data_IF_676900107054
#
_entry.id   IF_676900107054
#
_cell.length_a   1.000
_cell.length_b   1.000
_cell.length_c   1.000
_cell.angle_alpha   90.00
_cell.angle_beta   90.00
_cell.angle_gamma   90.00
#
_symmetry.space_group_name_H-M   'P 1'
#
loop_
_entity.id
_entity.type
_entity.pdbx_description
1 polymer ?
#
# COMPACT_ATOMS: atom_id res chain seq x y z
N UNK A 1 -24.41 27.73 15.34
CA UNK A 1 -24.38 26.71 14.59
C UNK A 1 -23.52 27.76 13.49
N UNK A 2 -22.67 27.62 12.93
CA UNK A 2 -22.10 28.72 11.87
C UNK A 2 -21.44 27.67 10.95
N UNK A 3 -21.35 26.92 9.83
CA UNK A 3 -20.42 26.71 9.02
C UNK A 3 -19.10 26.30 8.91
N UNK A 4 -18.75 25.04 9.26
CA UNK A 4 -17.92 23.98 8.92
C UNK A 4 -17.76 23.50 7.62
N UNK A 5 -17.90 24.87 6.76
CA UNK A 5 -17.69 24.44 5.08
C UNK A 5 -16.10 24.71 4.82
N UNK A 6 -15.24 24.60 5.96
CA UNK A 6 -13.63 25.13 5.36
C UNK A 6 -12.63 24.03 5.26
N UNK A 7 -12.83 22.90 5.40
CA UNK A 7 -12.21 21.85 5.07
C UNK A 7 -11.80 21.08 3.98
N UNK A 8 -12.63 21.78 2.78
CA UNK A 8 -11.67 21.69 1.46
C UNK A 8 -10.89 22.42 0.46
N UNK A 9 -9.55 22.31 0.87
CA UNK A 9 -8.68 22.73 -0.03
C UNK A 9 -6.83 22.97 0.97
N UNK A 10 -6.99 21.56 1.56
CA UNK A 10 -5.19 21.46 1.40
C UNK A 10 -4.82 21.08 0.07
N UNK A 11 -4.60 21.90 -1.13
CA UNK A 11 -3.58 21.75 -2.12
C UNK A 11 -2.31 21.30 -1.40
N UNK A 12 -1.87 19.97 -1.28
CA UNK A 12 -0.29 19.78 -1.57
C UNK A 12 0.46 19.80 -2.75
N UNK A 13 0.88 21.21 -2.36
CA UNK A 13 1.78 21.85 -3.46
C UNK A 13 3.06 21.79 -2.56
N UNK A 14 3.51 20.15 -2.09
CA UNK A 14 4.82 20.26 -2.22
C UNK A 14 6.08 20.48 -3.38
N UNK A 15 6.87 22.27 -2.93
CA UNK A 15 7.73 22.68 -3.16
C UNK A 15 8.48 21.67 -3.63
N UNK A 16 8.16 20.69 -5.02
CA UNK A 16 8.87 19.91 -5.42
C UNK A 16 10.23 20.05 -6.47
N UNK A 17 11.55 20.41 -6.20
CA UNK A 17 12.64 20.65 -6.81
C UNK A 17 12.55 20.62 -8.09
N UNK A 18 13.28 21.74 -8.61
CA UNK A 18 12.91 22.01 -10.30
C UNK A 18 12.90 20.92 -11.10
N UNK A 19 11.47 20.81 -12.20
CA UNK A 19 11.74 19.75 -13.06
C UNK A 19 12.64 19.50 -13.75
N UNK A 20 13.34 18.57 -13.41
CA UNK A 20 14.11 17.52 -14.56
C UNK A 20 12.87 17.20 -15.03
N UNK A 21 12.93 17.14 -16.68
CA UNK A 21 12.22 16.64 -17.33
C UNK A 21 11.75 15.19 -17.19
N UNK A 22 10.84 14.62 -17.18
CA UNK A 22 10.94 13.01 -17.18
C UNK A 22 11.81 12.54 -18.34
N UNK A 23 12.07 11.37 -18.39
CA UNK A 23 13.01 10.84 -19.33
C UNK A 23 11.89 9.83 -20.04
N UNK A 24 11.13 9.22 -19.07
CA UNK A 24 9.79 8.85 -19.70
C UNK A 24 8.58 9.11 -19.77
N UNK A 25 7.40 8.27 -20.02
CA UNK A 25 6.43 9.05 -20.23
C UNK A 25 5.20 8.69 -19.77
N UNK A 26 5.02 9.95 -19.66
CA UNK A 26 3.35 10.31 -18.69
C UNK A 26 2.39 10.33 -19.21
N UNK A 27 0.90 10.05 -19.79
CA UNK A 27 0.14 9.94 -20.44
C UNK A 27 -1.06 9.96 -19.41
N UNK A 28 -1.99 10.57 -19.38
CA UNK A 28 -3.61 10.74 -19.34
C UNK A 28 -4.75 9.71 -20.02
N UNK A 29 -5.42 9.50 -19.80
CA UNK A 29 -6.36 8.42 -20.43
C UNK A 29 -7.43 8.19 -19.32
N UNK A 30 -8.86 8.37 -20.09
CA UNK A 30 -10.36 7.81 -19.58
C UNK A 30 -10.41 6.58 -19.91
N UNK A 31 -10.46 5.42 -18.36
CA UNK A 31 -10.90 4.12 -18.90
C UNK A 31 -12.44 4.14 -18.27
N UNK A 32 -13.54 3.44 -19.27
CA UNK A 32 -14.61 3.51 -18.80
C UNK A 32 -14.95 2.28 -18.33
N UNK A 33 -16.04 2.13 -17.09
CA UNK A 33 -16.16 1.30 -16.67
C UNK A 33 -17.77 1.51 -16.04
N UNK A 34 -18.20 0.42 -16.25
CA UNK A 34 -19.46 -0.25 -15.36
C UNK A 34 -19.51 -0.35 -13.74
N UNK A 35 -18.81 -0.34 -13.35
CA UNK A 35 -18.43 -0.25 -11.77
C UNK A 35 -18.36 0.88 -11.08
N UNK A 36 -17.98 1.67 -11.84
CA UNK A 36 -17.65 3.08 -10.98
C UNK A 36 -18.73 4.49 -12.33
N UNK A 37 -19.24 5.37 -11.51
CA UNK A 37 -19.88 6.11 -12.42
C UNK A 37 -19.28 7.01 -13.81
N UNK A 38 -19.17 6.90 -14.66
CA UNK A 38 -18.45 7.05 -16.11
C UNK A 38 -17.56 6.69 -16.10
N UNK A 39 -16.61 7.35 -16.58
CA UNK A 39 -14.93 6.76 -16.86
C UNK A 39 -14.20 7.46 -15.71
N UNK A 40 -12.95 6.67 -15.82
CA UNK A 40 -12.10 7.21 -14.39
C UNK A 40 -10.58 7.35 -15.63
N UNK A 41 -10.32 9.17 -15.06
CA UNK A 41 -9.16 9.55 -15.82
C UNK A 41 -7.92 8.99 -14.48
N UNK A 42 -7.36 8.57 -15.45
CA UNK A 42 -5.97 7.90 -15.30
C UNK A 42 -4.59 7.84 -15.67
N UNK A 43 -3.78 8.33 -14.70
CA UNK A 43 -2.42 9.02 -15.46
C UNK A 43 -1.64 7.05 -15.51
N UNK A 44 -0.75 7.26 -16.71
CA UNK A 44 -0.01 6.20 -16.78
C UNK A 44 1.30 6.55 -17.12
N UNK A 45 2.31 6.12 -16.62
CA UNK A 45 3.60 6.12 -16.77
C UNK A 45 4.89 4.80 -17.12
N UNK A 46 5.63 5.26 -18.31
CA UNK A 46 5.87 4.60 -18.76
C UNK A 46 7.67 5.05 -18.72
N UNK A 47 8.40 3.88 -18.14
CA UNK A 47 9.93 3.76 -17.62
C UNK A 47 10.95 4.49 -18.82
N UNK A 48 11.75 4.90 -19.11
CA UNK A 48 12.86 5.53 -20.03
C UNK A 48 13.02 4.04 -20.57
N UNK A 49 13.03 4.22 -22.14
CA UNK A 49 13.36 2.95 -22.85
C UNK A 49 12.41 1.89 -22.89
N UNK A 50 11.10 2.33 -22.63
CA UNK A 50 10.28 1.57 -22.59
C UNK A 50 9.85 0.87 -23.90
N UNK A 51 10.49 -0.31 -24.07
CA UNK A 51 9.79 -0.89 -25.39
C UNK A 51 8.42 -2.03 -25.00
N UNK A 52 7.59 -1.73 -25.56
CA UNK A 52 6.08 -2.54 -25.68
C UNK A 52 6.81 -3.97 -26.24
N UNK A 53 7.65 -4.43 -26.93
CA UNK A 53 8.04 -5.93 -27.77
C UNK A 53 9.02 -6.43 -26.69
N UNK A 54 9.60 -5.84 -25.63
CA UNK A 54 10.50 -6.60 -24.50
C UNK A 54 9.92 -7.87 -24.08
N UNK A 55 10.78 -8.99 -23.80
CA UNK A 55 10.38 -10.50 -23.86
C UNK A 55 10.00 -10.92 -22.54
N UNK A 56 10.68 -9.68 -21.50
CA UNK A 56 9.97 -9.86 -20.56
C UNK A 56 9.45 -8.59 -20.02
N UNK A 57 8.23 -8.97 -19.34
CA UNK A 57 6.94 -7.92 -18.89
C UNK A 57 7.79 -6.79 -17.81
N UNK A 58 7.04 -5.74 -18.13
CA UNK A 58 7.74 -4.76 -17.05
C UNK A 58 6.80 -4.85 -15.53
N UNK A 59 7.31 -5.06 -14.43
CA UNK A 59 6.75 -4.95 -13.08
C UNK A 59 5.94 -3.40 -13.24
N UNK A 60 4.32 -3.91 -12.59
CA UNK A 60 3.11 -2.97 -12.98
C UNK A 60 3.26 -2.69 -11.86
N UNK A 61 3.28 -1.41 -11.22
CA UNK A 61 2.95 -0.51 -9.80
C UNK A 61 1.81 -0.04 -10.06
N UNK A 62 0.89 -0.61 -9.08
CA UNK A 62 -0.25 0.38 -9.15
C UNK A 62 -0.15 1.64 -7.43
N UNK A 63 -0.44 2.66 -8.00
CA UNK A 63 -0.17 3.80 -7.13
C UNK A 63 -1.91 4.38 -6.73
N UNK A 64 -2.03 4.49 -5.83
CA UNK A 64 -3.34 4.96 -4.76
C UNK A 64 -2.94 6.54 -4.30
N UNK A 65 -3.85 7.64 -4.90
CA UNK A 65 -3.30 8.82 -4.27
C UNK A 65 -4.43 9.13 -2.87
N UNK A 66 -3.96 10.01 -1.89
CA UNK A 66 -4.51 10.38 -0.71
C UNK A 66 -5.79 10.86 -0.83
N UNK A 67 -6.26 11.22 0.38
CA UNK A 67 -7.81 11.74 -0.09
C UNK A 67 -7.80 13.28 -0.17
N UNK A 68 -8.45 13.65 -1.34
CA UNK A 68 -7.94 15.25 -2.08
C UNK A 68 -7.03 15.34 -2.97
N UNK A 69 -6.47 13.62 -3.50
CA UNK A 69 -6.05 13.75 -4.65
C UNK A 69 -6.10 13.50 -5.65
N UNK A 70 -5.46 13.08 -7.09
CA UNK A 70 -6.31 12.67 -8.28
C UNK A 70 -5.14 12.01 -9.20
N UNK A 71 -5.40 11.60 -10.10
CA UNK A 71 -4.12 11.00 -11.18
C UNK A 71 -2.75 12.15 -11.38
N UNK A 72 -3.22 13.23 -11.37
CA UNK A 72 -2.69 14.19 -11.35
C UNK A 72 -1.65 14.14 -10.23
N UNK A 73 -1.56 13.76 -9.19
CA UNK A 73 -0.89 13.67 -8.39
C UNK A 73 0.81 12.65 -8.78
N UNK A 74 0.53 12.36 -10.22
CA UNK A 74 1.09 10.77 -10.70
C UNK A 74 2.48 11.48 -11.29
N UNK A 75 2.47 13.31 -11.56
CA UNK A 75 3.08 13.64 -12.06
C UNK A 75 4.82 13.80 -11.22
N UNK A 76 4.51 13.79 -10.04
CA UNK A 76 5.55 14.26 -8.81
C UNK A 76 6.34 12.89 -8.58
N UNK A 77 4.99 11.91 -8.63
CA UNK A 77 5.31 10.70 -8.08
C UNK A 77 5.98 9.82 -9.58
N UNK A 78 5.72 9.99 -10.53
CA UNK A 78 6.52 9.47 -11.63
C UNK A 78 7.94 9.94 -11.97
N UNK A 79 7.93 11.64 -11.42
CA UNK A 79 9.32 11.61 -11.40
C UNK A 79 10.41 11.07 -10.09
N UNK A 80 9.68 10.85 -8.98
CA UNK A 80 10.44 9.96 -7.69
C UNK A 80 10.56 8.46 -8.19
N UNK A 81 9.58 8.24 -8.78
CA UNK A 81 10.00 6.30 -9.40
C UNK A 81 10.95 6.32 -10.29
N UNK A 82 11.23 7.15 -11.23
CA UNK A 82 12.16 7.69 -12.44
C UNK A 82 13.47 7.32 -11.68
N UNK A 83 13.62 8.73 -10.20
CA UNK A 83 14.62 8.72 -9.84
C UNK A 83 15.23 7.34 -8.81
N UNK A 84 13.96 6.53 -8.34
CA UNK A 84 14.18 5.58 -7.97
C UNK A 84 14.64 3.97 -8.83
N UNK A 85 14.46 4.24 -10.56
CA UNK A 85 14.82 3.28 -11.53
C UNK A 85 16.21 3.94 -11.91
N UNK A 86 16.65 5.07 -11.76
CA UNK A 86 17.76 5.33 -12.29
C UNK A 86 18.65 5.20 -11.03
N UNK A 87 18.14 5.49 -9.73
CA UNK A 87 19.39 4.96 -8.84
C UNK A 87 19.54 3.40 -8.21
N UNK A 88 18.55 2.57 -8.92
CA UNK A 88 18.11 1.21 -9.19
C UNK A 88 17.90 0.27 -8.05
N UNK A 89 17.26 1.45 -7.12
CA UNK A 89 16.31 0.82 -6.33
C UNK A 89 14.89 0.50 -6.36
N UNK A 90 14.55 0.17 -7.70
CA UNK A 90 13.66 -1.00 -8.28
C UNK A 90 13.92 -0.90 -10.07
N UNK A 91 13.82 -1.78 -10.52
CA UNK A 91 13.57 -2.16 -11.68
C UNK A 91 12.88 -0.91 -12.85
N UNK A 92 13.16 -0.68 -14.12
CA UNK A 92 11.84 -0.47 -14.52
C UNK A 92 10.57 -0.90 -14.95
N UNK A 93 9.88 0.00 -14.41
CA UNK A 93 8.69 -0.72 -13.67
C UNK A 93 7.12 0.67 -14.54
N UNK A 94 6.76 0.20 -15.06
CA UNK A 94 5.10 0.60 -15.62
C UNK A 94 4.44 0.95 -14.17
N UNK A 95 3.87 2.40 -14.12
CA UNK A 95 3.12 2.51 -12.75
C UNK A 95 1.62 3.40 -13.53
N UNK A 96 0.77 3.21 -12.62
CA UNK A 96 -0.53 3.03 -12.97
C UNK A 96 -1.40 4.30 -12.07
N UNK A 97 -1.86 5.42 -11.78
CA UNK A 97 -2.77 6.08 -10.70
C UNK A 97 -4.25 6.61 -11.40
N UNK A 98 -5.10 5.37 -11.13
CA UNK A 98 -6.72 6.13 -11.38
C UNK A 98 -6.89 7.20 -10.28
N UNK A 99 -7.83 8.44 -10.64
CA UNK A 99 -8.31 9.78 -9.43
C UNK A 99 -10.12 8.93 -9.32
N UNK A 100 -10.05 8.01 -7.80
CA UNK A 100 -11.19 7.27 -7.06
C UNK A 100 -11.46 8.60 -6.07
N UNK A 101 -11.12 10.12 -6.49
CA UNK A 101 -12.16 10.72 -4.98
C UNK A 101 -11.44 10.63 -3.76
N UNK A 102 -12.50 10.74 -2.86
CA UNK A 102 -12.46 10.19 -1.73
C UNK A 102 -12.98 8.77 -1.38
N UNK A 103 -13.11 7.83 -2.28
CA UNK A 103 -13.94 6.69 -2.45
C UNK A 103 -12.97 5.51 -1.24
N UNK A 104 -12.15 5.87 -0.88
CA UNK A 104 -11.42 4.65 0.46
C UNK A 104 -10.67 3.64 -0.91
N UNK A 105 -11.04 3.88 -2.15
CA UNK A 105 -11.08 2.85 -3.26
C UNK A 105 -11.97 1.74 -2.74
N UNK A 106 -12.96 1.76 -1.98
CA UNK A 106 -13.74 0.92 -1.44
C UNK A 106 -15.04 0.00 -2.46
N UNK A 107 -15.66 -0.63 -2.33
CA UNK A 107 -16.75 -1.18 -3.10
C UNK A 107 -17.76 -0.53 -2.25
N UNK A 108 -18.61 -0.10 -2.45
CA UNK A 108 -19.86 0.72 -1.73
C UNK A 108 -20.72 0.03 -1.21
N UNK A 109 -21.39 -0.45 -0.13
CA UNK A 109 -21.84 -1.14 0.46
C UNK A 109 -23.64 -1.23 0.10
N UNK A 110 -23.66 0.29 -0.77
CA UNK A 110 -25.49 -0.41 -1.33
C UNK A 110 -24.50 -0.63 -3.03
N UNK A 111 -23.65 -1.08 -3.22
CA UNK A 111 -23.23 -1.60 -4.62
C UNK A 111 -23.23 -0.21 -5.72
N UNK A 112 -23.16 1.41 -5.28
CA UNK A 112 -23.40 2.03 -6.54
C UNK A 112 -22.16 3.02 -7.06
N UNK A 113 -21.18 2.51 -6.04
CA UNK A 113 -19.47 2.62 -6.69
C UNK A 113 -18.69 1.10 -6.04
N UNK A 114 -18.15 0.79 -7.19
CA UNK A 114 -17.00 -0.18 -6.76
C UNK A 114 -15.55 0.16 -6.97
N UNK A 115 -15.17 0.37 -6.35
CA UNK A 115 -13.47 0.73 -6.52
C UNK A 115 -12.43 -0.08 -6.54
N UNK A 116 -12.84 -0.75 -5.66
CA UNK A 116 -12.04 -2.12 -5.29
C UNK A 116 -12.27 -3.22 -6.83
N UNK A 117 -13.50 -3.43 -6.78
CA UNK A 117 -13.90 -3.70 -7.99
C UNK A 117 -12.93 -3.23 -9.32
N UNK A 118 -13.28 -1.84 -9.60
CA UNK A 118 -12.50 -1.42 -10.87
C UNK A 118 -10.77 -1.27 -10.61
N UNK A 119 -10.09 -1.39 -9.91
CA UNK A 119 -9.34 -1.88 -9.06
C UNK A 119 -8.49 -3.17 -10.46
N UNK A 120 -9.11 -4.68 -9.74
CA UNK A 120 -8.76 -5.54 -9.76
C UNK A 120 -9.15 -5.81 -10.80
N UNK A 121 -10.26 -5.41 -12.03
CA UNK A 121 -11.05 -5.89 -13.38
C UNK A 121 -10.47 -4.83 -14.33
N UNK A 122 -10.84 -3.78 -13.80
CA UNK A 122 -11.09 -3.13 -15.46
C UNK A 122 -9.71 -2.21 -15.36
N UNK A 123 -9.02 -1.63 -14.28
CA UNK A 123 -8.07 -1.37 -14.47
C UNK A 123 -6.66 -2.36 -14.48
N UNK A 124 -6.51 -2.92 -14.24
CA UNK A 124 -5.77 -4.56 -14.38
C UNK A 124 -6.04 -5.20 -15.89
N UNK A 125 -7.15 -5.31 -16.37
CA UNK A 125 -7.49 -5.56 -17.51
C UNK A 125 -6.94 -4.79 -18.75
N UNK A 126 -7.34 -3.28 -18.61
CA UNK A 126 -6.42 -2.11 -19.44
C UNK A 126 -5.19 -2.30 -19.31
N UNK A 127 -4.05 -2.17 -18.37
CA UNK A 127 -3.10 -2.10 -18.20
C UNK A 127 -2.10 -3.60 -18.85
N UNK A 128 -3.06 -4.57 -18.76
CA UNK A 128 -2.30 -6.08 -18.89
C UNK A 128 -2.73 -6.21 -20.69
N UNK A 129 -3.45 -5.64 -20.92
CA UNK A 129 -4.01 -5.69 -22.43
C UNK A 129 -3.36 -4.31 -23.73
N UNK A 130 -3.08 -3.43 -22.96
CA UNK A 130 -2.49 -2.31 -23.56
C UNK A 130 -1.24 -2.05 -23.77
N UNK A 131 -0.25 -2.60 -22.52
CA UNK A 131 1.15 -2.40 -21.98
C UNK A 131 1.86 -4.13 -22.05
N UNK A 132 3.34 -3.69 -22.37
CA UNK A 132 3.82 -5.02 -21.78
C UNK A 132 4.22 -4.71 -20.27
N UNK A 133 3.16 -5.41 -19.99
CA UNK A 133 3.65 -5.07 -18.03
C UNK A 133 3.29 -6.71 -17.49
N UNK A 134 3.95 -7.13 -16.16
CA UNK A 134 3.48 -8.35 -16.09
C UNK A 134 1.60 -8.69 -15.42
N UNK A 135 1.41 -10.10 -16.05
CA UNK A 135 0.03 -10.85 -16.04
C UNK A 135 -0.03 -11.45 -14.68
N UNK A 136 0.97 -11.85 -14.12
CA UNK A 136 1.02 -12.61 -12.79
C UNK A 136 1.88 -11.96 -11.44
N UNK A 137 0.82 -12.46 -10.42
CA UNK A 137 1.13 -12.05 -9.22
C UNK A 137 2.50 -11.14 -8.98
N UNK A 138 3.42 -12.39 -9.56
CA UNK A 138 5.15 -11.89 -9.19
C UNK A 138 5.89 -10.45 -10.07
N UNK A 139 5.04 -9.70 -10.44
CA UNK A 139 5.17 -8.49 -11.11
C UNK A 139 4.31 -7.71 -10.96
N UNK A 140 3.32 -7.85 -9.92
CA UNK A 140 2.15 -6.99 -9.53
C UNK A 140 2.04 -6.42 -8.18
N UNK A 141 2.46 -5.10 -8.41
CA UNK A 141 2.71 -4.34 -6.99
C UNK A 141 1.17 -2.82 -6.69
N UNK A 142 1.15 -2.94 -5.33
CA UNK A 142 0.53 -2.03 -5.30
C UNK A 142 0.85 -1.06 -4.14
N UNK A 143 0.57 0.34 -4.31
CA UNK A 143 1.42 1.16 -3.12
C UNK A 143 0.02 2.60 -3.15
N UNK A 144 0.19 3.21 -1.90
CA UNK A 144 -0.52 4.49 -1.92
C UNK A 144 0.00 5.33 -0.61
N UNK A 145 -0.72 6.45 -0.64
CA UNK A 145 -0.73 7.50 0.77
C UNK A 145 -1.64 7.57 1.22
N UNK A 146 -1.70 7.50 2.68
CA UNK A 146 -3.31 8.05 3.30
C UNK A 146 -4.39 7.56 2.85
N UNK A 147 -5.42 8.10 2.59
CA UNK A 147 -6.48 7.25 1.77
C UNK A 147 -6.17 5.94 1.02
N UNK A 148 -5.31 6.41 -0.03
CA UNK A 148 -4.41 5.48 -1.05
C UNK A 148 -3.71 4.27 -0.14
N UNK A 149 -2.93 4.74 0.68
CA UNK A 149 -2.32 3.25 1.86
C UNK A 149 -3.58 2.65 2.50
N UNK A 150 -4.29 2.93 3.04
CA UNK A 150 -5.13 2.45 3.39
C UNK A 150 -5.80 1.18 2.37
N UNK A 151 -6.48 1.96 1.03
CA UNK A 151 -6.49 0.95 -0.30
C UNK A 151 -6.22 0.02 -0.13
N UNK A 152 -4.71 0.77 -0.49
CA UNK A 152 -3.76 -0.53 -1.17
C UNK A 152 -3.20 -1.58 -0.33
N UNK A 153 -3.48 -1.43 1.11
CA UNK A 153 -3.25 -2.19 2.04
C UNK A 153 -4.26 -3.46 2.26
N UNK A 154 -5.53 -2.60 2.31
CA UNK A 154 -6.58 -3.66 2.08
C UNK A 154 -6.78 -4.30 0.75
N UNK A 155 -6.55 -4.22 0.05
CA UNK A 155 -6.85 -4.25 -1.54
C UNK A 155 -5.92 -5.80 -1.68
N UNK A 156 -4.53 -5.50 -1.21
CA UNK A 156 -3.40 -6.41 -1.33
C UNK A 156 -3.92 -7.56 -0.03
N UNK A 157 -4.35 -7.49 0.90
CA UNK A 157 -4.56 -8.15 2.18
C UNK A 157 -5.76 -9.03 1.97
N UNK A 158 -6.69 -8.73 0.90
CA UNK A 158 -7.93 -9.60 0.64
C UNK A 158 -7.48 -10.01 -0.75
N UNK A 159 -6.66 -9.87 -1.99
CA UNK A 159 -6.38 -9.96 -2.80
C UNK A 159 -5.10 -10.58 -2.66
N UNK A 160 -3.90 -11.33 -1.79
CA UNK A 160 -3.20 -11.80 -1.95
C UNK A 160 -2.24 -12.88 -3.17
N UNK A 161 -3.21 -13.07 -3.90
CA UNK A 161 -3.01 -13.93 -5.06
C UNK A 161 -3.02 -13.35 -6.30
N UNK A 162 -3.27 -11.89 -5.86
CA UNK A 162 -3.18 -10.68 -6.91
C UNK A 162 -1.52 -9.84 -7.16
N UNK A 163 -1.13 -9.80 -5.66
CA UNK A 163 -0.46 -8.56 -5.61
C UNK A 163 0.92 -9.76 -4.91
N UNK A 164 2.18 -9.35 -5.37
CA UNK A 164 3.85 -10.00 -4.96
C UNK A 164 3.75 -9.05 -3.74
N UNK A 165 3.60 -7.74 -3.91
CA UNK A 165 4.05 -6.85 -2.33
C UNK A 165 2.96 -5.53 -2.47
N UNK A 166 3.17 -5.21 -1.24
CA UNK A 166 2.26 -3.31 -1.15
C UNK A 166 2.96 -2.46 -0.22
N UNK A 167 3.06 -1.64 -0.77
CA UNK A 167 3.79 -0.49 0.11
C UNK A 167 2.71 0.52 0.75
N UNK A 168 2.51 0.91 1.94
CA UNK A 168 1.38 1.53 1.97
C UNK A 168 2.09 2.66 3.41
N UNK A 169 1.93 3.96 2.80
CA UNK A 169 2.49 4.80 3.66
C UNK A 169 1.45 5.93 4.47
N UNK A 170 1.27 5.81 5.61
CA UNK A 170 0.73 6.68 6.19
C UNK A 170 -0.53 6.05 5.96
N UNK A 171 -1.27 4.68 5.68
CA UNK A 171 -2.49 4.41 6.23
C UNK A 171 -3.63 5.15 6.75
N UNK A 172 -4.80 5.63 5.85
CA UNK A 172 -5.79 6.13 7.20
C UNK A 172 -6.36 5.01 7.63
N UNK A 173 -5.83 4.28 8.83
CA UNK A 173 -6.91 3.67 9.49
C UNK A 173 -7.16 3.48 11.01
N UNK A 174 -8.06 3.36 11.74
CA UNK A 174 -8.37 3.64 12.95
C UNK A 174 -7.69 2.35 13.67
N UNK A 175 -7.33 2.62 15.18
CA UNK A 175 -6.31 1.72 15.95
C UNK A 175 -7.15 1.04 16.32
N UNK A 176 -8.00 0.00 15.71
CA UNK A 176 -9.47 -0.76 16.69
C UNK A 176 -9.44 -1.88 15.50
N UNK A 177 -10.19 -2.65 16.40
CA UNK A 177 -10.90 -4.12 15.43
C UNK A 177 -12.48 -3.68 14.74
N UNK A 178 -13.02 -2.99 15.76
CA UNK A 178 -14.36 -3.29 15.51
C UNK A 178 -14.73 -1.46 15.19
N UNK A 179 -15.80 -1.48 14.66
CA UNK A 179 -16.31 0.10 13.81
C UNK A 179 -16.60 0.79 15.92
N UNK A 180 -17.09 0.31 16.32
CA UNK A 180 -17.57 0.78 17.64
C UNK A 180 -16.76 1.46 19.13
N UNK A 181 -15.53 0.96 18.78
CA UNK A 181 -14.45 1.26 19.18
C UNK A 181 -13.86 2.23 18.70
N UNK A 182 -13.52 2.62 18.14
CA UNK A 182 -12.95 3.66 17.13
C UNK A 182 -13.43 5.25 18.17
N UNK A 183 -12.63 5.78 18.50
CA UNK A 183 -12.16 6.69 18.98
C UNK A 183 -12.68 8.27 18.25
N UNK A 184 -13.06 9.04 18.76
CA UNK A 184 -13.51 10.34 17.82
C UNK A 184 -12.06 11.21 17.33
N UNK A 185 -10.78 11.13 18.21
CA UNK A 185 -9.30 11.57 17.77
C UNK A 185 -9.17 11.05 16.56
N UNK A 186 -9.89 9.37 16.49
CA UNK A 186 -9.06 8.51 15.11
C UNK A 186 -9.87 8.34 13.81
N UNK A 187 -10.93 9.47 14.26
CA UNK A 187 -11.77 9.88 13.00
C UNK A 187 -12.53 10.90 12.43
N UNK A 188 -11.75 11.59 13.07
CA UNK A 188 -12.31 13.49 12.54
C UNK A 188 -12.19 13.85 11.04
N UNK A 189 -11.56 13.15 10.36
CA UNK A 189 -10.69 13.31 9.13
C UNK A 189 -11.73 12.19 7.94
N UNK A 190 -12.44 11.35 8.65
CA UNK A 190 -13.34 10.31 7.99
C UNK A 190 -15.00 10.81 8.74
N UNK A 191 -16.06 12.37 8.12
CA UNK A 191 -17.04 12.29 9.06
C UNK A 191 -18.15 11.05 8.99
N UNK A 192 -19.03 11.45 10.07
CA UNK A 192 -20.28 10.04 9.62
C UNK A 192 -20.79 10.19 8.12
N UNK A 193 -21.10 11.05 7.75
CA UNK A 193 -22.01 11.29 6.01
C UNK A 193 -20.37 10.42 5.38
N UNK A 194 -19.65 10.38 5.07
CA UNK A 194 -18.73 9.63 4.69
C UNK A 194 -18.70 7.80 5.34
N UNK A 195 -18.59 7.90 6.33
CA UNK A 195 -18.71 6.42 6.92
C UNK A 195 -20.15 6.02 5.93
N UNK A 196 -20.63 6.77 6.31
CA UNK A 196 -22.38 6.02 6.21
C UNK A 196 -22.52 6.05 4.54
N UNK A 197 -21.65 6.31 3.53
CA UNK A 197 -21.93 6.81 2.21
C UNK A 197 -21.01 5.39 1.53
N UNK A 198 -19.97 5.05 2.46
CA UNK A 198 -19.14 4.00 1.98
C UNK A 198 -19.46 2.73 2.31
N UNK A 199 -20.06 2.63 3.97
CA UNK A 199 -20.21 1.27 4.87
C UNK A 199 -21.60 1.07 4.85
N UNK A 200 -22.71 2.12 4.59
CA UNK A 200 -24.36 1.98 4.37
C UNK A 200 -24.46 2.81 5.42
N UNK A 201 -26.06 3.38 5.85
CA UNK A 201 -26.39 3.97 7.03
C UNK A 201 -27.92 3.18 7.66
N UNK A 202 -27.62 3.03 8.91
CA UNK A 202 -26.38 3.18 9.56
C UNK A 202 -25.20 2.40 9.00
N UNK A 203 -24.14 2.29 9.47
CA UNK A 203 -22.86 1.89 9.14
C UNK A 203 -23.27 0.18 9.25
N UNK A 204 -22.94 -0.16 8.62
CA UNK A 204 -23.16 -1.41 8.69
C UNK A 204 -21.45 -1.94 9.22
N UNK A 205 -21.41 -2.40 10.56
CA UNK A 205 -20.16 -2.91 11.14
C UNK A 205 -19.50 -4.01 10.91
N UNK A 206 -19.99 -5.12 10.29
CA UNK A 206 -19.72 -6.46 9.82
C UNK A 206 -18.95 -5.85 8.47
N UNK A 207 -19.79 -5.10 7.67
CA UNK A 207 -18.98 -4.83 6.31
C UNK A 207 -17.41 -4.31 6.26
N UNK A 208 -17.63 -3.00 7.42
CA UNK A 208 -16.40 -2.31 7.92
C UNK A 208 -15.39 -2.83 8.46
N UNK A 209 -15.66 -4.10 9.11
CA UNK A 209 -14.53 -4.65 10.04
C UNK A 209 -14.07 -5.91 8.61
N UNK A 210 -15.22 -6.52 7.61
CA UNK A 210 -14.61 -7.06 6.51
C UNK A 210 -13.60 -6.21 5.50
N UNK A 211 -13.39 -5.29 6.01
CA UNK A 211 -12.71 -4.01 5.15
C UNK A 211 -11.77 -3.18 5.68
N UNK A 212 -11.18 -3.43 7.22
CA UNK A 212 -10.50 -2.94 7.70
C UNK A 212 -9.02 -3.66 7.70
N UNK A 213 -7.87 -3.13 7.09
CA UNK A 213 -6.68 -4.14 7.14
C UNK A 213 -6.36 -4.57 8.63
N UNK A 214 -6.87 -3.57 9.86
CA UNK A 214 -6.86 -4.46 10.93
C UNK A 214 -6.97 -5.77 11.56
N UNK A 215 -8.16 -5.81 11.17
CA UNK A 215 -9.09 -6.63 11.17
C UNK A 215 -8.84 -7.54 10.80
N UNK A 216 -8.70 -7.47 8.77
CA UNK A 216 -8.04 -8.67 8.20
C UNK A 216 -7.12 -9.43 8.59
N UNK A 217 -5.73 -8.39 8.81
CA UNK A 217 -4.90 -9.39 9.27
C UNK A 217 -5.08 -9.80 10.44
N UNK A 218 -5.68 -9.53 11.38
CA UNK A 218 -6.02 -10.42 12.80
C UNK A 218 -6.46 -11.59 12.60
N UNK A 219 -7.55 -11.45 11.92
CA UNK A 219 -8.28 -12.88 11.74
C UNK A 219 -8.34 -13.42 10.56
N UNK A 220 -7.27 -13.23 9.48
CA UNK A 220 -7.00 -14.24 8.26
C UNK A 220 -5.19 -13.92 8.20
N UNK A 221 -4.21 -14.35 9.19
CA UNK A 221 -3.02 -13.96 9.14
C UNK A 221 -2.33 -15.15 8.11
N UNK A 222 -3.26 -16.02 7.99
CA UNK A 222 -2.47 -16.85 7.31
C UNK A 222 -2.55 -16.74 5.58
N UNK A 223 -3.32 -15.93 5.25
CA UNK A 223 -3.59 -15.74 3.83
C UNK A 223 -2.73 -14.33 3.35
N UNK A 224 -1.94 -13.91 4.07
CA UNK A 224 -0.85 -12.90 4.01
C UNK A 224 0.82 -13.85 3.84
N UNK A 225 0.95 -14.91 4.68
CA UNK A 225 2.34 -15.64 4.25
C UNK A 225 2.38 -15.09 2.91
N UNK A 226 3.50 -14.72 2.77
CA UNK A 226 4.31 -14.82 1.39
C UNK A 226 3.86 -13.12 0.38
N UNK A 227 2.76 -12.45 1.31
CA UNK A 227 2.97 -10.93 0.74
C UNK A 227 3.68 -10.13 1.14
N UNK A 228 4.91 -9.61 0.30
CA UNK A 228 5.60 -8.10 0.60
C UNK A 228 4.72 -7.30 1.27
N UNK A 229 5.01 -6.71 2.87
CA UNK A 229 4.37 -5.97 3.09
C UNK A 229 4.98 -4.65 3.63
N UNK A 230 5.09 -3.31 3.23
CA UNK A 230 5.98 -2.18 3.51
C UNK A 230 5.27 -1.28 4.88
N UNK A 231 5.09 -1.06 5.93
CA UNK A 231 4.30 0.42 6.09
C UNK A 231 5.57 1.31 6.75
N UNK A 232 4.97 2.80 6.72
CA UNK A 232 5.57 3.73 7.31
C UNK A 232 4.51 4.73 7.55
N UNK A 233 5.28 5.42 8.70
CA UNK A 233 4.01 6.88 9.16
C UNK A 233 5.06 7.78 9.59
N UNK A 234 4.99 8.93 9.70
CA UNK A 234 5.53 9.88 10.30
C UNK A 234 5.30 10.02 11.34
N UNK A 235 6.20 10.04 12.80
CA UNK A 235 5.79 10.63 14.07
C UNK A 235 4.76 11.51 14.33
N UNK A 236 5.22 12.91 13.57
CA UNK A 236 4.95 14.09 13.70
C UNK A 236 2.94 14.50 12.57
N UNK A 237 2.87 12.98 12.25
CA UNK A 237 1.49 13.31 11.04
C UNK A 237 0.36 13.57 12.31
N UNK A 238 -0.03 14.95 11.63
CA UNK A 238 -1.45 15.75 12.01
C UNK A 238 -2.81 14.91 12.22
N UNK A 239 -2.56 14.20 11.67
CA UNK A 239 -3.65 13.29 11.52
C UNK A 239 -4.06 11.87 12.46
N UNK A 240 -2.72 11.55 13.22
CA UNK A 240 -2.56 10.81 14.02
C UNK A 240 -2.31 9.00 13.36
N UNK A 241 -1.93 9.22 11.87
CA UNK A 241 -2.48 8.03 11.45
C UNK A 241 -1.27 7.16 11.84
N UNK A 242 -0.21 7.67 12.17
CA UNK A 242 0.88 6.80 12.85
C UNK A 242 0.73 5.96 14.05
N UNK A 243 -0.80 5.83 14.55
CA UNK A 243 -1.15 5.08 15.78
C UNK A 243 -1.92 3.87 15.05
N UNK A 244 -2.87 4.20 13.74
CA UNK A 244 -3.32 2.83 13.00
C UNK A 244 -2.20 2.04 12.31
N UNK A 245 -1.18 2.47 11.77
CA UNK A 245 0.16 2.24 11.46
C UNK A 245 1.05 1.36 12.44
N UNK A 246 0.70 1.61 13.55
CA UNK A 246 1.60 1.02 14.58
C UNK A 246 1.13 -0.40 15.21
N UNK A 247 -0.38 0.13 15.05
CA UNK A 247 -1.47 -1.05 15.20
C UNK A 247 -1.54 -1.96 14.25
N UNK A 248 -1.40 -2.16 13.35
CA UNK A 248 -1.22 -3.02 12.20
C UNK A 248 -0.04 -3.57 12.14
N UNK A 249 1.10 -2.90 12.55
CA UNK A 249 2.11 -3.66 12.71
C UNK A 249 2.19 -4.46 13.79
N UNK A 250 1.69 -4.38 14.91
CA UNK A 250 1.87 -4.85 15.95
C UNK A 250 1.23 -6.37 15.45
N UNK A 251 -0.26 -6.11 15.17
CA UNK A 251 -0.35 -7.33 14.75
C UNK A 251 0.24 -8.45 14.07
N UNK A 252 0.31 -7.44 12.75
CA UNK A 252 1.30 -8.40 11.44
C UNK A 252 2.70 -9.30 12.74
N UNK A 253 3.36 -8.27 13.43
CA UNK A 253 4.23 -8.84 14.51
C UNK A 253 3.85 -10.05 15.18
N UNK A 254 2.82 -9.62 15.83
CA UNK A 254 2.53 -10.88 16.75
C UNK A 254 1.51 -12.20 16.43
N UNK A 255 1.32 -11.66 15.25
CA UNK A 255 1.25 -12.91 14.07
C UNK A 255 2.33 -13.61 13.52
N UNK A 256 3.08 -13.23 13.39
CA UNK A 256 4.35 -13.73 13.24
C UNK A 256 4.31 -13.65 11.50
N UNK A 257 3.45 -12.41 10.56
CA UNK A 257 3.42 -12.19 9.36
C UNK A 257 4.99 -11.15 9.25
N UNK A 258 5.38 -11.41 8.33
CA UNK A 258 7.07 -10.84 7.77
C UNK A 258 6.85 -9.96 7.17
N UNK A 259 7.22 -8.34 7.56
CA UNK A 259 6.88 -7.24 6.89
C UNK A 259 7.96 -6.19 7.51
N UNK A 260 7.87 -4.94 6.59
CA UNK A 260 8.87 -3.97 6.85
C UNK A 260 7.82 -2.87 7.70
N UNK A 261 8.34 -2.21 8.72
CA UNK A 261 7.69 -0.92 9.00
C UNK A 261 8.81 0.08 9.57
N UNK A 262 8.19 1.22 9.63
CA UNK A 262 9.21 2.42 9.65
C UNK A 262 8.62 3.61 10.46
N UNK A 263 8.63 4.18 11.56
CA UNK A 263 8.15 5.39 12.08
C UNK A 263 9.45 6.06 11.90
N UNK A 264 8.98 7.54 10.75
CA UNK A 264 9.82 8.16 10.62
C UNK A 264 10.23 9.11 11.02
N UNK A 265 11.18 9.94 12.27
CA UNK A 265 11.36 10.90 12.90
C UNK A 265 11.12 12.08 12.20
N UNK A 266 10.72 12.95 12.90
CA UNK A 266 9.89 14.45 12.31
C UNK A 266 9.39 14.54 11.13
N UNK A 267 9.04 13.30 10.74
CA UNK A 267 8.22 13.09 8.90
C UNK A 267 6.64 13.52 9.67
N UNK A 268 6.15 14.69 9.19
CA UNK A 268 4.17 15.00 8.65
C UNK A 268 3.95 14.19 7.98
N UNK A 269 2.73 14.26 7.76
CA UNK A 269 1.36 13.92 6.56
C UNK A 269 1.91 14.34 5.26
N UNK A 270 2.08 15.29 5.34
CA UNK A 270 3.24 15.89 3.93
C UNK A 270 4.01 16.78 4.50
N UNK A 271 4.86 16.96 3.05
CA UNK A 271 5.53 18.43 3.14
C UNK A 271 6.88 16.94 2.40
N UNK A 272 7.90 17.84 2.92
CA UNK A 272 9.35 16.90 1.90
C UNK A 272 9.55 15.91 2.65
N UNK A 273 9.31 15.27 3.86
CA UNK A 273 9.50 14.00 3.92
C UNK A 273 8.34 12.63 3.14
N UNK A 274 7.94 13.20 2.19
CA UNK A 274 7.20 11.98 1.25
C UNK A 274 8.44 11.79 -0.08
N UNK A 275 9.12 12.64 -0.47
CA UNK A 275 9.99 12.09 -1.29
C UNK A 275 10.96 11.06 -0.99
N UNK A 276 11.49 10.61 0.27
CA UNK A 276 12.63 10.03 0.56
C UNK A 276 11.45 8.90 1.17
N UNK A 277 10.88 9.07 1.65
CA UNK A 277 10.18 7.18 1.92
C UNK A 277 9.14 7.03 0.76
N UNK A 278 8.79 7.32 -0.30
CA UNK A 278 8.18 6.92 -1.37
C UNK A 278 9.56 5.98 -1.78
N UNK A 279 10.65 6.72 -1.94
CA UNK A 279 12.41 5.80 -2.50
C UNK A 279 12.59 4.91 -1.46
N UNK A 280 12.02 4.99 -0.34
CA UNK A 280 11.90 3.53 0.93
C UNK A 280 11.26 2.84 0.32
N UNK A 281 9.98 3.11 0.07
CA UNK A 281 8.77 2.19 -0.53
C UNK A 281 9.27 1.63 -1.90
N UNK A 282 9.69 2.02 -2.87
CA UNK A 282 10.49 1.48 -3.83
C UNK A 282 11.26 0.76 -3.90
N UNK A 283 12.35 1.33 -2.80
CA UNK A 283 13.82 0.17 -2.81
C UNK A 283 13.23 -1.00 -2.12
N UNK A 284 12.18 -1.38 -1.52
CA UNK A 284 11.50 -2.02 -0.69
C UNK A 284 10.89 -2.87 -1.97
N UNK A 285 10.25 -2.52 -2.57
CA UNK A 285 9.99 -3.43 -3.74
C UNK A 285 10.88 -3.65 -4.82
N UNK A 286 11.84 -3.01 -4.62
CA UNK A 286 13.38 -3.72 -5.65
C UNK A 286 13.76 -5.11 -5.02
N UNK A 287 13.63 -4.63 -3.37
CA UNK A 287 13.96 -6.41 -2.77
C UNK A 287 13.15 -7.73 -2.66
N UNK A 288 11.60 -7.05 -3.13
CA UNK A 288 10.75 -8.14 -3.53
C UNK A 288 11.11 -8.56 -4.90
N UNK A 289 11.24 -8.02 -5.51
CA UNK A 289 11.25 -8.22 -7.33
C UNK A 289 12.34 -8.52 -7.53
N UNK A 290 13.74 -8.51 -6.82
CA UNK A 290 14.79 -8.96 -7.22
C UNK A 290 15.76 -9.26 -5.46
N UNK A 291 15.58 -10.57 -4.59
CA UNK A 291 15.30 -10.49 -3.44
C UNK A 291 17.21 -10.87 -3.29
N UNK A 292 17.80 -10.10 -2.69
CA UNK A 292 19.10 -10.41 -2.47
C UNK A 292 19.35 -11.76 -2.03
N UNK A 293 20.41 -12.25 -2.18
CA UNK A 293 20.96 -13.16 -2.00
C UNK A 293 21.27 -13.47 0.26
N UNK A 294 20.50 -14.77 0.20
CA UNK A 294 19.72 -15.59 1.37
C UNK A 294 20.02 -14.86 2.29
N UNK A 295 20.21 -13.98 3.34
CA UNK A 295 20.83 -13.52 4.59
C UNK A 295 20.52 -14.56 5.97
N UNK A 296 19.06 -15.27 5.57
CA UNK A 296 19.01 -16.58 6.32
C UNK A 296 20.00 -17.71 6.15
N UNK A 297 19.84 -18.30 4.90
CA UNK A 297 21.07 -19.36 4.57
C UNK A 297 22.61 -18.86 4.47
N UNK A 298 23.03 -17.95 4.86
CA UNK A 298 24.44 -17.94 4.96
C UNK A 298 25.22 -18.80 6.37
N UNK A 299 26.07 -19.65 5.91
CA UNK A 299 27.03 -20.56 6.69
C UNK A 299 26.85 -20.27 7.77
N UNK A 300 27.58 -18.68 8.44
CA UNK A 300 27.41 -18.43 9.55
C UNK A 300 25.90 -18.37 10.56
N UNK A 301 25.06 -18.46 9.74
CA UNK A 301 23.79 -18.08 10.40
C UNK A 301 23.25 -19.73 10.68
N UNK A 302 23.75 -20.17 10.09
CA UNK A 302 23.50 -21.63 10.50
C UNK A 302 23.96 -22.24 11.61
N UNK A 303 25.38 -22.03 11.46
CA UNK A 303 26.25 -22.03 12.66
C UNK A 303 25.72 -21.69 13.78
N UNK A 304 25.58 -20.31 14.24
CA UNK A 304 24.88 -19.49 14.91
C UNK A 304 23.21 -20.04 15.43
N UNK A 305 22.60 -20.51 14.50
CA UNK A 305 21.21 -21.15 14.87
C UNK A 305 21.86 -22.87 15.74
N UNK A 306 22.54 -23.80 15.11
CA UNK A 306 23.02 -24.39 15.67
C UNK A 306 23.70 -24.38 17.33
N UNK A 307 24.17 -23.23 17.70
CA UNK A 307 24.93 -22.98 18.70
C UNK A 307 23.24 -22.36 19.77
N UNK A 308 22.59 -21.71 19.38
CA UNK A 308 21.43 -21.28 20.03
C UNK A 308 20.72 -22.62 20.15
N UNK A 309 20.65 -23.44 19.15
CA UNK A 309 19.85 -24.58 19.82
C UNK A 309 20.31 -25.45 20.55
N UNK A 310 22.12 -25.33 20.63
CA UNK A 310 22.39 -26.37 21.97
C UNK A 310 22.24 -25.84 22.97
N UNK A 311 22.60 -24.58 22.98
CA UNK A 311 21.73 -23.54 24.54
C UNK A 311 20.52 -24.01 25.17
N UNK A 312 19.77 -24.11 24.33
CA UNK A 312 18.34 -23.92 24.38
C UNK A 312 17.91 -25.52 25.03
N UNK A 313 18.94 -26.65 24.37
CA UNK A 313 18.67 -27.98 24.82
C UNK A 313 18.99 -28.05 25.76
N UNK A 314 20.22 -27.50 26.35
CA UNK A 314 21.01 -27.19 27.82
C UNK A 314 20.22 -26.71 28.78
N UNK A 315 19.35 -25.77 28.47
CA UNK A 315 18.77 -24.75 29.58
C UNK A 315 17.41 -25.16 29.84
N UNK A 316 16.73 -27.01 29.06
CA UNK A 316 15.20 -27.42 28.99
C UNK A 316 14.71 -26.61 28.22
N UNK A 317 15.20 -25.54 27.41
CA UNK A 317 14.03 -24.81 26.37
C UNK A 317 13.85 -25.49 25.03
N UNK A 318 12.01 -25.41 24.71
CA UNK A 318 11.80 -26.12 23.86
C UNK A 318 12.22 -25.55 22.50
N UNK A 319 13.16 -26.49 21.92
CA UNK A 319 14.06 -25.78 20.47
C UNK A 319 12.71 -25.53 19.25
N UNK A 320 11.66 -25.58 19.06
CA UNK A 320 10.46 -25.28 18.59
C UNK A 320 9.66 -24.69 19.62
N UNK A 321 9.97 -23.30 20.27
CA UNK A 321 8.84 -22.55 20.66
C UNK A 321 9.04 -21.91 19.50
N UNK A 322 8.21 -22.36 18.51
CA UNK A 322 7.33 -21.54 17.85
C UNK A 322 7.92 -19.66 17.70
N UNK A 323 8.72 -19.87 16.61
CA UNK A 323 8.60 -18.43 15.73
C UNK A 323 7.56 -18.39 15.30
N UNK A 324 6.44 -17.67 15.56
CA UNK A 324 5.20 -18.18 14.32
C UNK A 324 5.24 -18.01 12.90
N UNK A 325 6.16 -17.80 12.91
CA UNK A 325 7.00 -17.38 11.54
C UNK A 325 7.23 -18.82 10.68
N UNK A 326 7.96 -19.57 12.01
CA UNK A 326 8.39 -20.81 11.72
C UNK A 326 7.27 -21.85 11.29
N UNK A 327 6.24 -21.50 12.18
CA UNK A 327 5.20 -22.72 12.00
C UNK A 327 4.75 -23.14 10.86
N UNK A 328 4.64 -21.93 9.56
CA UNK A 328 3.91 -21.44 8.66
C UNK A 328 4.82 -22.54 7.13
N UNK A 329 5.82 -22.30 7.20
CA UNK A 329 7.00 -23.10 6.30
C UNK A 329 7.03 -24.48 5.91
N UNK A 330 5.83 -25.34 6.71
CA UNK A 330 5.72 -26.46 7.07
C UNK A 330 4.52 -26.91 6.17
#
# INVERSE_FOLDING_TARGET
MKDLRFLALICITALMPAAYGLEGKLIHVSIASTNVPGSVDTAIYTPPGYDPNRAEAYPLIIQLHGGGGSSANMTGMAATLESAIQQGLVPASVSVMPSAGRSFYMDYRDGTQKWETFILADLLSHMRSGYNVSKVREGTLITGISMGGMGSLRIAFKHPETFQAVASMEPGIEPVLQYKDIQLRDRFWRDDPLMESIYGKPVDEAYWAANNPATIANDNPESLVGLGIYLDAGDQDMFFLHHGTEFVHRILFDQGISHEYRLVRGAEHVGPSIVPRFLDAMAFFGRVLNPPDNWTNAPAVEQSRTLVDNFKRRAGYPINPVDPRRLRTE
#
